data_IF_366666897379
#
_entry.id   IF_366666897379
#
_cell.length_a   1.000
_cell.length_b   1.000
_cell.length_c   1.000
_cell.angle_alpha   90.00
_cell.angle_beta   90.00
_cell.angle_gamma   90.00
#
_symmetry.space_group_name_H-M   'P 1'
#
loop_
_entity.id
_entity.type
_entity.pdbx_description
1 polymer ?
#
# COMPACT_ATOMS: atom_id res chain seq x y z
N UNK A 1 3.23 -11.99 -2.60
CA UNK A 1 4.16 -10.65 -2.56
C UNK A 1 5.22 -10.57 -3.24
N UNK A 2 5.24 -9.57 -4.23
CA UNK A 2 6.13 -9.65 -5.52
C UNK A 2 7.74 -9.31 -4.62
N UNK A 3 8.92 -9.32 -5.04
CA UNK A 3 10.71 -8.91 -4.80
C UNK A 3 10.86 -7.42 -4.68
N UNK A 4 10.60 -6.70 -5.83
CA UNK A 4 10.57 -5.26 -5.61
C UNK A 4 10.04 -4.48 -4.78
N UNK A 5 8.22 -5.07 -4.06
CA UNK A 5 7.52 -4.57 -3.27
C UNK A 5 7.80 -4.71 -1.73
N UNK A 6 8.34 -5.45 -1.78
CA UNK A 6 8.75 -6.53 -0.24
C UNK A 6 9.78 -5.73 -0.17
N UNK A 7 11.04 -5.10 -0.99
CA UNK A 7 12.03 -4.46 -0.64
C UNK A 7 11.67 -2.73 -0.04
N UNK A 8 11.00 -2.45 -1.02
CA UNK A 8 10.28 -1.04 -0.93
C UNK A 8 9.71 -0.89 0.42
N UNK A 9 9.32 -1.86 0.44
CA UNK A 9 8.18 -2.15 1.77
C UNK A 9 9.34 -2.02 3.52
N UNK A 10 9.91 -2.69 3.41
CA UNK A 10 10.80 -3.15 4.54
C UNK A 10 12.09 -1.68 4.39
N UNK A 11 12.31 -1.00 3.44
CA UNK A 11 12.80 0.00 2.86
C UNK A 11 12.15 1.56 3.84
N UNK A 12 11.23 1.32 3.46
CA UNK A 12 10.32 2.15 4.34
C UNK A 12 10.04 2.22 5.95
N UNK A 13 9.59 0.77 6.23
CA UNK A 13 10.05 0.58 7.31
C UNK A 13 11.08 0.72 8.44
N UNK A 14 12.39 0.72 7.64
CA UNK A 14 13.61 0.86 7.96
C UNK A 14 13.99 2.53 8.32
N UNK A 15 13.09 3.14 7.66
CA UNK A 15 13.49 4.98 7.44
C UNK A 15 12.67 5.17 8.41
N UNK A 16 11.51 5.03 9.18
CA UNK A 16 10.75 5.06 9.99
C UNK A 16 11.30 5.05 11.59
N UNK A 17 11.74 3.60 11.54
CA UNK A 17 12.18 3.03 12.50
C UNK A 17 13.65 3.55 12.79
N UNK A 18 14.09 4.20 11.95
CA UNK A 18 15.61 4.96 12.14
C UNK A 18 15.16 6.47 12.88
N UNK A 19 14.01 6.98 12.85
CA UNK A 19 13.70 8.26 13.06
C UNK A 19 13.32 9.62 11.53
N UNK A 20 14.00 8.59 9.98
CA UNK A 20 14.11 9.28 8.99
C UNK A 20 12.48 9.58 8.29
N UNK A 21 12.13 10.16 9.07
CA UNK A 21 10.78 10.77 8.67
C UNK A 21 10.22 10.92 6.94
N UNK A 22 11.04 11.64 6.46
CA UNK A 22 10.95 12.47 5.34
C UNK A 22 11.28 11.67 4.46
N UNK A 23 12.31 10.34 4.92
CA UNK A 23 12.99 9.49 3.92
C UNK A 23 11.84 8.38 3.68
N UNK A 24 10.93 7.94 5.33
CA UNK A 24 9.92 6.98 5.42
C UNK A 24 9.07 7.61 4.88
N UNK A 25 8.45 9.20 4.73
CA UNK A 25 7.22 9.32 3.60
C UNK A 25 7.61 9.33 2.32
N UNK A 26 8.49 9.49 1.92
CA UNK A 26 8.92 9.54 0.24
C UNK A 26 8.79 8.13 -0.04
N UNK A 27 9.91 7.27 0.49
CA UNK A 27 9.98 5.41 0.06
C UNK A 27 8.22 4.91 0.48
N UNK A 28 7.18 5.35 1.13
CA UNK A 28 6.47 5.13 1.93
C UNK A 28 4.97 5.52 0.02
N UNK A 29 5.27 6.77 -0.20
CA UNK A 29 4.81 7.04 -0.98
C UNK A 29 4.71 5.81 -2.44
N UNK A 30 6.21 5.65 -2.50
CA UNK A 30 6.78 5.00 -4.12
C UNK A 30 6.11 3.21 -3.92
N UNK A 31 6.25 2.99 -2.20
CA UNK A 31 6.09 1.86 -2.07
C UNK A 31 4.13 1.82 -2.50
N UNK A 32 3.47 2.33 -1.95
CA UNK A 32 2.07 3.08 -2.28
C UNK A 32 1.84 2.51 -4.04
N UNK A 33 2.40 3.12 -4.48
CA UNK A 33 2.74 3.30 -6.13
C UNK A 33 2.68 1.77 -6.54
N UNK A 34 4.16 1.35 -5.79
CA UNK A 34 4.10 0.10 -6.26
C UNK A 34 3.10 -1.06 -6.23
N UNK A 35 2.34 -0.73 -4.97
CA UNK A 35 1.20 -1.87 -4.37
C UNK A 35 0.19 -1.58 -5.55
N UNK A 36 0.23 -0.70 -6.13
CA UNK A 36 -1.02 -0.30 -6.95
C UNK A 36 -1.09 -0.81 -8.53
N UNK A 37 0.52 -0.10 -8.51
CA UNK A 37 1.07 -1.30 -9.94
C UNK A 37 1.07 -2.58 -10.37
N UNK A 38 1.22 -3.40 -9.47
CA UNK A 38 1.07 -4.68 -9.44
C UNK A 38 -0.49 -5.28 -9.08
N UNK A 39 -1.27 -4.97 -8.94
CA UNK A 39 -2.79 -4.95 -9.08
C UNK A 39 -3.08 -5.06 -10.36
N UNK A 40 -2.20 -3.75 -11.41
CA UNK A 40 -2.63 -3.83 -12.55
C UNK A 40 -1.93 -4.76 -13.47
N UNK A 41 -2.68 -5.03 -15.11
CA UNK A 41 -1.77 -5.52 -15.74
C UNK A 41 -0.80 -5.05 -16.65
N UNK A 42 0.31 -5.18 -16.70
CA UNK A 42 1.53 -4.69 -17.38
C UNK A 42 1.46 -3.20 -18.29
N UNK A 43 0.88 -3.34 -18.86
CA UNK A 43 0.27 -2.27 -19.89
C UNK A 43 -0.73 -0.63 -19.30
N UNK A 44 -1.19 -1.21 -17.80
CA UNK A 44 -1.75 -0.29 -17.45
C UNK A 44 -0.95 0.16 -16.23
N UNK A 45 0.17 0.09 -15.90
CA UNK A 45 0.94 0.23 -14.46
C UNK A 45 1.84 1.57 -14.78
N UNK A 46 1.20 2.10 -15.59
CA UNK A 46 1.79 3.81 -16.13
C UNK A 46 0.83 4.84 -15.22
N UNK A 47 1.54 6.19 -14.98
CA UNK A 47 0.85 7.44 -14.89
C UNK A 47 0.56 7.59 -13.37
N UNK A 48 0.38 9.02 -13.24
CA UNK A 48 -0.08 9.09 -11.30
C UNK A 48 -0.75 8.23 -10.26
N UNK A 49 -0.30 8.09 -9.13
CA UNK A 49 -1.04 7.22 -8.05
C UNK A 49 -2.49 7.31 -7.85
N UNK A 50 -3.27 8.39 -8.63
CA UNK A 50 -5.04 8.63 -8.20
C UNK A 50 -5.10 7.62 -9.57
N UNK A 51 -4.54 7.55 -11.09
CA UNK A 51 -4.87 6.99 -12.11
C UNK A 51 -4.63 5.60 -11.28
N UNK A 52 -3.90 4.98 -10.80
CA UNK A 52 -3.14 3.47 -10.56
C UNK A 52 -4.22 3.02 -9.68
N UNK A 53 -4.80 3.83 -8.66
CA UNK A 53 -5.62 3.96 -7.88
C UNK A 53 -7.81 3.42 -8.50
N UNK A 54 -7.91 4.92 -9.30
CA UNK A 54 -9.05 4.40 -10.12
C UNK A 54 -8.46 3.34 -10.64
N UNK A 55 -7.81 2.97 -11.25
CA UNK A 55 -7.51 1.34 -12.34
C UNK A 55 -8.10 0.17 -11.75
N UNK A 56 -7.32 0.09 -10.30
CA UNK A 56 -6.89 -1.24 -9.57
C UNK A 56 -8.29 -1.32 -9.06
N UNK A 57 -9.22 -0.01 -8.27
CA UNK A 57 -10.69 -0.71 -7.77
C UNK A 57 -11.74 -0.53 -8.47
N UNK A 58 -11.47 -0.14 -10.18
CA UNK A 58 -12.47 -0.47 -11.65
C UNK A 58 -12.13 -2.14 -11.69
N UNK A 59 -10.71 -2.42 -12.24
CA UNK A 59 -10.72 -3.61 -12.58
C UNK A 59 -10.52 -5.31 -12.01
N UNK A 60 -10.20 -4.66 -10.45
CA UNK A 60 -10.68 -5.90 -9.26
C UNK A 60 -11.95 -5.35 -8.01
N UNK A 61 -12.60 -6.22 -7.85
CA UNK A 61 -13.78 -6.12 -6.88
C UNK A 61 -13.39 -5.89 -5.40
N UNK A 62 -12.20 -5.06 -5.73
CA UNK A 62 -11.71 -4.51 -4.29
C UNK A 62 -12.42 -3.89 -3.81
N UNK A 63 -13.54 -4.78 -2.81
CA UNK A 63 -14.20 -4.29 -2.07
C UNK A 63 -14.61 -3.25 -1.29
N UNK A 64 -15.45 -2.44 -0.50
CA UNK A 64 -15.46 -0.88 -0.04
C UNK A 64 -14.77 -0.93 0.71
N UNK A 65 -13.76 -1.22 1.49
CA UNK A 65 -12.50 -1.17 2.46
C UNK A 65 -11.37 0.21 1.41
N UNK A 66 -11.33 -0.72 -0.13
CA UNK A 66 -9.97 0.05 -1.07
C UNK A 66 -10.76 1.10 -1.44
N UNK A 67 -12.11 1.18 -1.72
CA UNK A 67 -12.95 2.76 -2.62
C UNK A 67 -13.07 3.35 -1.02
N UNK A 68 -13.11 3.33 -0.07
CA UNK A 68 -13.21 4.00 1.20
C UNK A 68 -12.13 4.44 0.96
N UNK A 69 -10.82 3.89 1.27
CA UNK A 69 -9.26 4.19 1.35
C UNK A 69 -8.87 5.25 -0.09
N UNK A 70 -9.24 4.86 -1.63
CA UNK A 70 -9.49 5.77 -2.48
C UNK A 70 -9.56 7.07 -2.63
N UNK A 71 -11.14 6.85 -2.04
CA UNK A 71 -11.58 8.59 -1.55
C UNK A 71 -10.99 8.88 -0.44
N UNK A 72 -10.21 8.47 0.59
CA UNK A 72 -9.45 9.11 1.90
C UNK A 72 -8.11 9.32 0.78
N UNK A 73 -7.49 8.58 0.27
CA UNK A 73 -6.59 9.34 -0.33
C UNK A 73 -6.58 10.08 -1.36
N UNK A 74 -8.12 10.55 -2.22
CA UNK A 74 -8.27 11.33 -2.92
C UNK A 74 -8.94 13.00 -2.14
N UNK A 75 -9.55 13.05 -1.02
CA UNK A 75 -9.77 13.71 -0.30
C UNK A 75 -8.46 14.18 0.47
N UNK A 76 -7.65 13.60 1.29
CA UNK A 76 -6.70 13.69 2.08
C UNK A 76 -5.28 14.52 0.92
N UNK A 77 -5.89 14.83 -0.02
CA UNK A 77 -5.05 15.75 -1.43
C UNK A 77 -3.66 15.48 -0.86
N UNK A 78 -3.25 14.40 -1.44
CA UNK A 78 -2.11 14.08 -1.98
C UNK A 78 -1.68 14.01 -0.54
N UNK A 79 -1.32 12.51 0.09
CA UNK A 79 -0.82 11.58 0.82
C UNK A 79 0.21 12.16 0.70
N UNK A 80 2.05 12.59 0.88
CA UNK A 80 2.80 12.99 0.53
C UNK A 80 3.22 14.22 -0.69
N UNK A 81 1.91 14.39 -1.45
CA UNK A 81 2.54 15.41 -2.83
C UNK A 81 2.11 16.81 -2.41
N UNK A 82 1.02 17.08 -1.81
CA UNK A 82 1.37 18.30 -0.80
C UNK A 82 2.51 17.84 0.76
N UNK A 83 3.71 17.66 0.02
CA UNK A 83 4.55 17.96 1.28
C UNK A 83 4.46 19.12 0.77
N UNK A 84 4.25 20.00 1.97
CA UNK A 84 4.34 21.44 1.96
C UNK A 84 5.46 21.65 1.55
N UNK A 85 5.87 22.74 0.83
CA UNK A 85 7.31 22.96 0.63
C UNK A 85 8.34 23.51 1.62
N UNK A 86 7.00 24.16 2.80
CA UNK A 86 7.15 24.61 4.07
C UNK A 86 7.17 23.88 5.05
N UNK A 87 7.06 22.45 4.97
CA UNK A 87 6.80 21.54 6.07
C UNK A 87 6.89 20.42 5.48
N UNK A 88 8.33 19.54 6.31
CA UNK A 88 8.70 18.40 5.98
C UNK A 88 8.12 17.60 6.78
N UNK A 89 7.72 16.28 6.77
CA UNK A 89 6.92 15.17 7.28
C UNK A 89 7.77 15.22 8.48
N UNK A 90 6.77 14.84 9.59
CA UNK A 90 7.09 14.44 10.90
C UNK A 90 6.94 13.37 11.59
N UNK A 91 6.74 12.68 12.52
CA UNK A 91 6.50 11.24 12.93
C UNK A 91 5.29 11.02 12.72
N UNK A 92 3.97 12.19 12.80
CA UNK A 92 2.99 11.14 12.88
C UNK A 92 2.52 10.92 11.32
N UNK A 93 3.02 12.21 10.12
CA UNK A 93 2.63 11.84 8.82
C UNK A 93 3.52 10.48 8.72
N UNK A 94 4.82 10.43 8.95
CA UNK A 94 5.41 8.57 8.12
C UNK A 94 4.52 7.88 8.98
N UNK A 95 4.24 7.81 10.09
CA UNK A 95 3.56 7.05 11.00
C UNK A 95 2.06 6.69 10.20
N UNK A 96 1.45 7.16 10.09
CA UNK A 96 -0.08 7.13 9.07
C UNK A 96 0.56 6.43 7.99
N UNK A 97 1.73 6.84 7.26
CA UNK A 97 2.14 6.22 5.97
C UNK A 97 2.15 4.21 5.95
N UNK A 98 3.01 4.72 6.87
CA UNK A 98 3.17 2.93 7.20
C UNK A 98 2.28 2.29 7.97
N UNK A 99 1.25 2.68 8.23
CA UNK A 99 -0.12 2.30 8.61
C UNK A 99 -0.51 1.68 7.66
N UNK A 100 -1.16 2.77 6.67
CA UNK A 100 -1.99 2.60 5.49
C UNK A 100 -0.80 1.33 4.71
N UNK A 101 0.17 1.62 4.54
CA UNK A 101 1.04 0.65 3.63
C UNK A 101 0.70 -1.04 4.34
N UNK A 102 0.85 -1.09 5.78
CA UNK A 102 0.34 -2.12 6.36
C UNK A 102 -0.60 -2.91 6.34
N UNK A 103 -1.94 -2.04 6.29
CA UNK A 103 -3.58 -2.26 6.45
C UNK A 103 -3.70 -2.99 5.18
N UNK A 104 -2.45 -2.26 4.07
CA UNK A 104 -3.04 -2.71 2.62
C UNK A 104 -2.28 -4.02 2.14
N UNK A 105 -1.19 -4.15 2.61
CA UNK A 105 -0.47 -5.37 2.35
C UNK A 105 -0.57 -6.28 3.20
N UNK A 106 -1.03 -6.16 4.43
CA UNK A 106 -2.26 -7.24 5.03
C UNK A 106 -3.00 -7.72 4.32
N UNK A 107 -4.06 -6.73 4.03
CA UNK A 107 -5.20 -7.44 3.21
C UNK A 107 -5.17 -8.03 1.50
N UNK A 108 -4.05 -7.55 0.78
CA UNK A 108 -3.90 -7.66 -0.30
C UNK A 108 -2.98 -8.89 -0.50
N UNK A 109 -2.30 -9.15 0.62
CA UNK A 109 -0.99 -10.45 0.11
C UNK A 109 -1.48 -11.48 1.92
N UNK A 110 -1.52 -10.37 2.92
CA UNK A 110 -1.01 -11.62 4.18
C UNK A 110 -2.40 -12.29 4.18
N UNK A 111 -3.74 -11.45 4.46
CA UNK A 111 -5.03 -12.42 4.59
C UNK A 111 -4.65 -12.89 3.74
N UNK A 112 -5.14 -13.25 2.42
CA UNK A 112 -5.51 -14.52 1.64
C UNK A 112 -4.59 -15.53 1.82
N UNK A 113 -3.37 -14.61 1.84
CA UNK A 113 -2.32 -16.17 2.27
C UNK A 113 -2.71 -16.97 3.27
N UNK A 114 -3.09 -16.17 4.47
CA UNK A 114 -3.60 -17.24 5.47
C UNK A 114 -4.98 -17.58 5.40
N UNK A 115 -6.29 -17.40 4.83
CA UNK A 115 -7.04 -17.84 4.27
C UNK A 115 -6.47 -19.24 3.60
N UNK A 116 -6.27 -19.28 2.42
CA UNK A 116 -5.66 -20.39 1.98
C UNK A 116 -5.07 -21.36 2.24
N UNK A 117 -4.44 -20.76 3.22
CA UNK A 117 -3.35 -22.03 3.94
C UNK A 117 -4.14 -22.69 5.14
N UNK A 118 -5.37 -21.92 5.78
CA UNK A 118 -6.64 -22.35 6.66
C UNK A 118 -7.55 -23.33 6.12
N UNK A 119 -7.76 -22.87 4.64
CA UNK A 119 -8.38 -23.68 3.92
C UNK A 119 -7.62 -25.11 3.21
N UNK A 120 -6.49 -25.13 3.05
CA UNK A 120 -5.54 -26.21 3.03
C UNK A 120 -5.59 -27.08 3.75
N UNK A 121 -5.39 -26.60 5.46
CA UNK A 121 -5.28 -27.38 6.43
C UNK A 121 -6.68 -28.42 6.79
N UNK A 122 -7.84 -27.22 7.02
CA UNK A 122 -9.52 -28.08 6.81
C UNK A 122 -9.50 -29.05 5.75
N UNK A 123 -8.77 -28.84 4.67
CA UNK A 123 -9.20 -30.03 3.39
C UNK A 123 -8.35 -31.18 4.13
N UNK A 124 -7.38 -31.37 4.71
CA UNK A 124 -6.41 -32.49 5.18
C UNK A 124 -6.79 -32.70 6.32
N UNK A 125 -7.78 -32.35 7.15
CA UNK A 125 -8.49 -32.95 8.01
C UNK A 125 -9.58 -33.83 7.50
N UNK A 126 -10.10 -34.11 6.70
CA UNK A 126 -10.61 -34.46 6.13
C UNK A 126 -10.75 -35.72 5.21
N UNK A 127 -9.77 -36.18 5.31
CA UNK A 127 -8.60 -37.40 4.76
C UNK A 127 -8.44 -38.05 5.70
#
# INVERSE_FOLDING_TARGET
MPLPLKKALISTIECYNAGIYSAAAVSGRRTLEGIFKYLLPEGKRNGPLHKLIEEATAAKDLSGPLKTLSHAIRTGGNLGAHFDEEHEPDENVARQMVELLNYLVSYLYVLPAQISQLEADLGKNKT
#
